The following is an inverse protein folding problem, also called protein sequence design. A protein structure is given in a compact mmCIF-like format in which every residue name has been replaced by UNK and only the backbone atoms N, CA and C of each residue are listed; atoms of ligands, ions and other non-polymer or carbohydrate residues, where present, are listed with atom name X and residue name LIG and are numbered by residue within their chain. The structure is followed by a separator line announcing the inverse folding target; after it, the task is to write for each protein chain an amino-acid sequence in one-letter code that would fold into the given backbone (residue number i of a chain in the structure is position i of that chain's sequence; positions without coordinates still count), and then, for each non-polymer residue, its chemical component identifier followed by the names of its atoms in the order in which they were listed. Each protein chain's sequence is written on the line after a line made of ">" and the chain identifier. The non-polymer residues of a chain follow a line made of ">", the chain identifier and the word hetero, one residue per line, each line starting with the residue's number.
data_IF_840291955365
#
_entry.id   IF_840291955365
#
_cell.length_a   1.000
_cell.length_b   1.000
_cell.length_c   1.000
_cell.angle_alpha   90.00
_cell.angle_beta   90.00
_cell.angle_gamma   90.00
#
_symmetry.space_group_name_H-M   'P 1'
#
loop_
_entity.id
_entity.type
_entity.pdbx_description
1 polymer ?
#
# COMPACT_ATOMS: atom_id res chain seq x y z
N UNK A 1 0.40 5.25 26.25
CA UNK A 1 1.82 4.13 25.83
C UNK A 1 2.26 4.35 26.00
N UNK A 2 3.98 4.14 26.21
CA UNK A 2 5.36 4.27 26.39
C UNK A 2 5.85 3.03 25.84
N UNK A 3 6.52 3.19 24.55
CA UNK A 3 7.75 2.29 24.59
C UNK A 3 8.31 2.31 22.91
N UNK A 4 8.28 3.40 22.16
CA UNK A 4 8.47 4.09 21.20
C UNK A 4 9.77 5.15 21.35
N UNK A 5 10.87 4.66 20.74
CA UNK A 5 12.38 5.43 20.93
C UNK A 5 11.96 6.69 20.09
N UNK A 6 11.35 7.22 19.07
CA UNK A 6 10.91 8.25 18.34
C UNK A 6 9.38 8.39 18.28
N UNK A 7 9.10 9.44 17.46
CA UNK A 7 7.61 10.07 17.07
C UNK A 7 6.86 8.93 16.68
N UNK A 8 5.73 9.05 16.89
CA UNK A 8 4.96 8.23 16.63
C UNK A 8 3.95 9.06 15.68
N UNK A 9 4.29 8.27 14.86
CA UNK A 9 3.43 8.85 13.21
C UNK A 9 2.25 8.48 12.70
N UNK A 10 1.64 7.32 13.28
CA UNK A 10 0.43 6.12 12.45
C UNK A 10 0.09 5.57 13.70
N UNK A 11 -1.26 5.52 13.83
CA UNK A 11 -1.91 4.49 14.29
C UNK A 11 -3.45 4.18 14.20
N UNK A 12 -3.33 3.24 14.46
CA UNK A 12 -4.91 1.67 13.65
C UNK A 12 -5.41 1.03 15.14
N UNK A 13 -6.92 1.07 15.33
CA UNK A 13 -7.33 0.08 16.66
C UNK A 13 -7.80 -1.13 15.27
N UNK A 14 -7.25 -2.20 15.66
CA UNK A 14 -8.66 -3.33 15.65
C UNK A 14 -9.65 -3.27 15.49
N UNK A 15 -10.06 -4.67 14.60
CA UNK A 15 -11.26 -4.52 14.09
C UNK A 15 -12.29 -4.70 15.53
N UNK A 16 -11.78 -5.59 16.69
CA UNK A 16 -12.51 -5.74 18.03
C UNK A 16 -12.07 -4.43 18.75
N UNK A 17 -11.43 -3.26 18.39
CA UNK A 17 -11.03 -2.33 19.50
C UNK A 17 -10.40 -2.60 20.42
N UNK A 18 -9.83 -3.92 20.55
CA UNK A 18 -9.52 -4.51 22.26
C UNK A 18 -8.11 -4.06 21.82
N UNK A 19 -7.40 -3.80 20.31
CA UNK A 19 -5.49 -3.94 20.41
C UNK A 19 -5.42 -2.27 19.52
N UNK A 20 -4.58 -2.24 19.31
CA UNK A 20 -4.03 -1.20 18.91
C UNK A 20 -2.44 -1.46 18.25
N UNK A 21 -2.08 -0.70 16.91
CA UNK A 21 -1.14 -0.97 16.27
C UNK A 21 -0.60 1.09 16.51
N UNK A 22 0.63 0.91 16.76
CA UNK A 22 1.75 1.94 16.28
C UNK A 22 2.71 1.96 15.32
N UNK A 23 2.97 2.86 14.25
CA UNK A 23 4.24 3.09 13.45
C UNK A 23 4.89 4.41 13.72
N UNK A 24 6.24 4.55 13.76
CA UNK A 24 7.31 5.26 14.54
C UNK A 24 8.23 5.17 13.35
N UNK A 25 9.23 6.39 13.55
CA UNK A 25 10.20 7.37 13.16
C UNK A 25 11.29 6.10 13.67
N UNK A 26 11.42 5.27 14.85
CA UNK A 26 11.96 4.61 14.95
C UNK A 26 12.64 3.28 14.39
N UNK A 27 11.41 3.14 13.15
CA UNK A 27 11.71 2.27 12.46
C UNK A 27 10.72 0.92 12.50
N UNK A 28 10.18 0.99 13.74
CA UNK A 28 9.30 0.09 14.41
C UNK A 28 8.11 0.09 14.23
N UNK A 29 6.69 -0.50 14.16
CA UNK A 29 5.81 -1.20 14.68
C UNK A 29 5.66 -1.51 15.67
N UNK A 30 4.31 -1.29 16.71
CA UNK A 30 4.30 -2.07 18.09
C UNK A 30 2.70 -2.09 18.05
N UNK A 31 2.55 -3.12 18.45
CA UNK A 31 1.31 -3.91 18.55
C UNK A 31 0.80 -3.54 20.59
N UNK A 32 -0.42 -2.99 21.28
CA UNK A 32 -0.73 -2.59 22.35
C UNK A 32 -2.04 -3.04 22.90
N UNK A 33 -2.30 -3.74 24.35
CA UNK A 33 -3.40 -3.59 24.29
C UNK A 33 -4.21 -3.00 25.32
N UNK A 34 -5.35 -2.44 24.18
CA UNK A 34 -5.95 -0.86 24.88
C UNK A 34 -6.29 -0.57 26.46
N UNK A 35 -6.56 -2.01 26.87
CA UNK A 35 -7.47 -2.23 28.40
C UNK A 35 -6.47 -1.75 29.36
N UNK A 36 -5.26 -1.65 28.94
CA UNK A 36 -4.17 -2.50 30.14
C UNK A 36 -2.77 -1.17 29.37
N UNK A 37 -3.07 -0.74 27.95
CA UNK A 37 -1.69 0.12 27.94
C UNK A 37 -0.47 -0.84 27.55
N UNK A 38 -0.67 -2.21 27.72
CA UNK A 38 0.41 -2.40 27.54
C UNK A 38 1.28 -3.15 26.14
N UNK A 39 2.38 -2.72 25.84
CA UNK A 39 2.92 -3.72 24.96
C UNK A 39 2.53 -5.19 24.75
N UNK A 40 2.33 -5.17 23.79
CA UNK A 40 2.08 -7.02 23.56
C UNK A 40 3.55 -7.50 22.68
N UNK A 41 3.70 -6.38 21.81
CA UNK A 41 4.61 -6.73 20.42
C UNK A 41 5.52 -5.77 19.97
N UNK A 42 6.63 -5.58 19.56
CA UNK A 42 7.37 -4.76 18.81
C UNK A 42 7.71 -5.94 17.36
N UNK A 43 7.18 -4.86 16.14
CA UNK A 43 7.51 -5.70 15.06
C UNK A 43 8.93 -4.36 14.13
N UNK A 44 10.08 -5.27 13.89
CA UNK A 44 10.90 -4.00 13.57
C UNK A 44 10.78 -4.32 11.66
N UNK A 45 10.80 -2.97 11.27
CA UNK A 45 10.05 -3.26 9.89
C UNK A 45 11.78 -2.68 9.09
N UNK A 46 12.54 -2.01 9.85
CA UNK A 46 13.84 -1.58 9.12
C UNK A 46 14.84 -1.17 10.23
N UNK A 47 16.08 -1.22 10.62
CA UNK A 47 17.10 -0.51 11.22
C UNK A 47 16.99 0.62 11.12
N UNK A 48 16.81 1.34 9.86
CA UNK A 48 16.69 3.04 9.78
C UNK A 48 15.99 3.18 8.44
N UNK A 49 14.81 4.07 9.15
CA UNK A 49 13.56 4.68 8.18
C UNK A 49 12.62 4.32 9.22
N UNK A 50 11.17 5.18 8.47
CA UNK A 50 10.39 5.34 9.61
C UNK A 50 9.13 4.41 8.98
N UNK A 51 8.15 3.97 9.85
CA UNK A 51 6.85 3.18 9.61
C UNK A 51 5.56 4.44 9.41
N UNK A 52 5.52 4.73 7.86
CA UNK A 52 4.86 5.64 7.95
C UNK A 52 2.86 5.46 7.73
N UNK A 53 2.80 4.04 7.19
CA UNK A 53 1.17 3.21 6.98
C UNK A 53 1.32 2.22 8.11
N UNK A 54 0.14 2.22 8.94
CA UNK A 54 -0.25 0.89 9.09
C UNK A 54 -2.03 0.54 9.18
N UNK A 55 -1.75 -0.57 9.11
CA UNK A 55 -3.33 -1.27 8.89
C UNK A 55 -3.58 -2.91 9.48
N UNK A 56 -4.60 -2.62 10.16
CA UNK A 56 -5.01 -3.82 10.71
C UNK A 56 -5.88 -4.63 9.35
N UNK A 57 -5.67 -6.18 8.94
CA UNK A 57 -6.63 -7.19 8.68
C UNK A 57 -8.01 -6.88 8.97
N UNK A 58 -9.11 -7.35 8.18
CA UNK A 58 -10.57 -7.43 8.76
C UNK A 58 -10.51 -8.72 9.42
N UNK A 59 -9.97 -9.46 9.82
CA UNK A 59 -9.53 -10.44 10.84
C UNK A 59 -8.99 -10.25 12.15
N UNK A 60 -8.35 -9.07 12.27
CA UNK A 60 -7.57 -8.56 13.19
C UNK A 60 -6.50 -9.55 13.52
N UNK A 61 -5.56 -10.76 12.88
CA UNK A 61 -4.83 -11.74 12.94
C UNK A 61 -3.40 -11.21 12.28
N UNK A 62 -3.37 -10.68 10.62
CA UNK A 62 -2.55 -9.93 10.49
C UNK A 62 -2.36 -8.22 10.05
N UNK A 63 -1.66 -7.91 10.22
CA UNK A 63 -1.09 -6.01 10.18
C UNK A 63 -0.30 -5.39 8.69
N UNK A 64 -0.42 -4.63 7.89
CA UNK A 64 0.55 -3.93 6.93
C UNK A 64 1.19 -3.02 7.37
N UNK A 65 2.00 -2.90 6.98
CA UNK A 65 3.25 -1.45 7.67
C UNK A 65 3.44 -1.21 5.92
N UNK A 66 3.57 0.27 5.50
CA UNK A 66 4.22 0.87 4.37
C UNK A 66 5.38 1.75 4.93
N UNK A 67 6.78 1.20 4.22
CA UNK A 67 8.19 1.70 4.81
C UNK A 67 8.75 2.99 4.14
N UNK A 68 9.80 3.77 5.00
CA UNK A 68 10.71 4.58 4.08
C UNK A 68 11.34 3.86 2.60
N UNK A 69 11.37 2.70 2.28
CA UNK A 69 12.55 1.51 1.48
C UNK A 69 11.23 1.43 0.34
N UNK A 70 10.44 2.58 0.28
CA UNK A 70 9.11 1.65 -0.31
C UNK A 70 8.74 0.55 -0.82
N UNK A 71 8.67 -0.07 0.43
CA UNK A 71 8.27 -1.55 0.71
C UNK A 71 7.09 -1.55 1.30
N UNK A 72 5.87 -2.84 1.14
CA UNK A 72 5.16 -3.08 2.14
C UNK A 72 5.44 -4.14 2.62
N UNK A 73 4.99 -4.47 4.19
CA UNK A 73 5.48 -5.74 4.57
C UNK A 73 4.00 -6.23 5.45
N UNK A 74 3.65 -7.51 5.22
CA UNK A 74 2.43 -8.12 5.85
C UNK A 74 3.14 -8.92 7.30
N UNK A 75 2.67 -8.77 8.58
CA UNK A 75 2.90 -9.63 9.20
C UNK A 75 2.18 -10.63 10.11
N UNK A 76 2.53 -11.27 10.67
CA UNK A 76 1.13 -12.24 11.32
C UNK A 76 1.38 -11.80 12.78
N UNK A 77 0.57 -11.21 13.63
CA UNK A 77 0.73 -10.65 14.92
C UNK A 77 0.82 -11.33 15.88
N UNK A 78 0.24 -12.82 16.20
CA UNK A 78 0.65 -13.41 17.33
C UNK A 78 1.60 -14.07 17.07
N UNK A 79 2.51 -14.22 15.66
CA UNK A 79 3.84 -14.59 15.92
C UNK A 79 4.87 -13.74 16.03
N UNK A 80 4.45 -12.54 15.30
CA UNK A 80 5.67 -11.52 14.93
C UNK A 80 6.29 -11.79 13.53
N UNK A 81 6.04 -13.13 13.01
CA UNK A 81 6.86 -13.63 11.62
C UNK A 81 6.02 -12.32 10.34
N UNK A 82 7.02 -11.87 10.27
CA UNK A 82 7.16 -11.10 8.05
C UNK A 82 6.86 -12.74 7.53
N UNK A 83 5.15 -12.45 7.43
CA UNK A 83 4.75 -13.11 5.80
C UNK A 83 5.26 -13.07 5.02
N UNK A 84 5.24 -11.61 4.20
CA UNK A 84 4.97 -11.04 3.02
C UNK A 84 5.79 -9.82 2.95
N UNK A 85 6.81 -9.74 1.91
CA UNK A 85 6.84 -8.16 1.46
C UNK A 85 6.62 -7.56 -0.05
N UNK A 86 5.84 -6.68 -0.28
CA UNK A 86 5.24 -5.98 -1.47
C UNK A 86 6.09 -5.19 -1.83
N UNK A 87 6.81 -5.62 -3.03
CA UNK A 87 8.04 -4.50 -3.52
C UNK A 87 7.41 -4.17 -5.15
N UNK A 88 7.90 -2.87 -4.95
CA UNK A 88 7.66 -2.21 -6.00
C UNK A 88 7.48 -0.27 -6.26
N UNK A 89 6.76 -0.16 -5.41
CA UNK A 89 7.12 1.81 -5.00
C UNK A 89 8.49 1.78 -5.03
N UNK A 90 8.98 3.52 -5.56
CA UNK A 90 9.88 3.79 -5.94
C UNK A 90 10.67 4.98 -5.09
N UNK A 91 9.44 5.09 -3.71
CA UNK A 91 9.83 6.20 -2.74
C UNK A 91 8.57 5.87 -1.41
N UNK A 92 9.09 6.39 -0.49
CA UNK A 92 8.25 5.94 0.29
C UNK A 92 6.36 5.57 0.37
N UNK A 93 5.96 4.44 1.24
CA UNK A 93 4.59 4.65 1.48
C UNK A 93 4.11 5.08 2.72
N UNK A 94 3.40 6.33 2.66
CA UNK A 94 3.44 6.65 2.99
C UNK A 94 1.31 6.56 3.79
N UNK A 95 0.58 5.40 3.59
CA UNK A 95 -0.29 5.12 3.46
C UNK A 95 -0.87 4.00 3.37
N UNK A 96 -1.35 2.40 3.89
CA UNK A 96 -2.02 1.33 3.65
C UNK A 96 -3.26 1.02 4.12
N UNK A 97 -4.14 0.40 3.50
CA UNK A 97 -5.36 -0.23 4.11
C UNK A 97 -5.36 -1.85 3.71
N UNK A 98 -6.42 -2.22 4.33
CA UNK A 98 -6.83 -3.84 4.02
C UNK A 98 -8.28 -3.57 3.07
N UNK A 99 -8.68 -4.14 1.73
CA UNK A 99 -10.07 -4.11 1.60
C UNK A 99 -11.03 -5.01 2.66
N UNK A 100 -12.22 -5.01 2.74
CA UNK A 100 -12.91 -5.34 3.70
C UNK A 100 -12.86 -6.99 3.81
N UNK A 101 -12.53 -7.56 2.65
CA UNK A 101 -12.51 -9.38 2.48
C UNK A 101 -11.23 -9.74 3.00
N UNK A 102 -9.96 -8.68 3.38
CA UNK A 102 -8.68 -9.34 3.53
C UNK A 102 -8.02 -9.49 2.15
N UNK A 103 -8.48 -9.74 1.26
CA UNK A 103 -7.41 -10.17 0.13
C UNK A 103 -6.99 -9.29 -0.66
N UNK A 104 -6.72 -8.01 -0.38
CA UNK A 104 -6.28 -7.34 -1.07
C UNK A 104 -5.94 -5.89 -0.49
N UNK A 105 -5.05 -5.39 -0.56
CA UNK A 105 -3.98 -3.85 0.22
C UNK A 105 -4.31 -3.23 -0.92
N UNK A 106 -4.42 -1.81 -0.44
CA UNK A 106 -4.29 -0.23 -0.70
C UNK A 106 -3.11 0.01 -0.67
N UNK A 107 -2.06 0.63 -1.49
CA UNK A 107 -1.16 1.82 -0.97
C UNK A 107 -0.74 2.86 -1.36
N UNK A 108 -0.80 4.07 -1.02
CA UNK A 108 -0.56 5.75 -1.70
C UNK A 108 1.21 5.64 -1.22
N UNK A 109 1.92 6.33 -2.06
CA UNK A 109 3.50 6.86 -1.70
C UNK A 109 3.61 8.19 -2.70
N UNK A 110 5.19 8.35 -1.86
CA UNK A 110 5.50 9.74 -2.52
C UNK A 110 5.85 9.57 -3.83
N UNK A 111 6.14 8.08 -4.49
CA UNK A 111 6.12 7.84 -5.92
C UNK A 111 5.16 8.28 -6.78
N UNK A 112 4.16 9.65 -6.52
CA UNK A 112 2.87 9.83 -7.04
C UNK A 112 2.12 8.80 -7.53
N UNK A 113 1.99 7.80 -7.07
CA UNK A 113 1.24 6.48 -7.21
C UNK A 113 0.33 6.05 -5.79
N UNK A 114 -0.95 5.28 -6.59
CA UNK A 114 -1.82 4.44 -5.45
C UNK A 114 -1.21 2.96 -6.21
N UNK A 115 -1.26 2.03 -5.20
CA UNK A 115 -0.84 0.65 -5.86
C UNK A 115 -2.51 -0.73 -5.50
N UNK A 116 -2.78 -1.63 -5.79
CA UNK A 116 -3.78 -2.56 -5.20
C UNK A 116 -2.89 -3.86 -5.60
N UNK A 117 -2.97 -4.40 -4.82
CA UNK A 117 -1.99 -5.80 -4.27
C UNK A 117 -2.97 -6.95 -3.62
N UNK A 118 -2.29 -8.21 -4.42
CA UNK A 118 -3.05 -9.55 -3.79
C UNK A 118 -2.26 -9.71 -2.89
N UNK A 119 -3.00 -9.78 -2.07
CA UNK A 119 -2.61 -10.36 -0.28
C UNK A 119 -1.34 -11.77 -0.51
N UNK A 120 -2.76 -12.99 -1.06
CA UNK A 120 -2.25 -13.99 -1.30
C UNK A 120 -0.58 -14.36 -2.06
N UNK A 121 -0.71 -13.40 -3.63
CA UNK A 121 0.25 -14.09 -4.24
C UNK A 121 1.43 -12.79 -4.12
N UNK A 122 0.83 -11.98 -3.19
CA UNK A 122 1.62 -10.51 -3.36
C UNK A 122 1.89 -9.70 -4.33
N UNK A 123 1.09 -10.14 -5.64
CA UNK A 123 1.18 -9.05 -6.78
C UNK A 123 0.60 -8.28 -6.63
N UNK A 124 1.17 -7.33 -7.41
CA UNK A 124 0.52 -5.92 -7.87
C UNK A 124 -0.57 -6.33 -8.83
N UNK A 125 -1.72 -5.83 -8.28
CA UNK A 125 -3.00 -5.89 -9.68
C UNK A 125 -3.35 -4.69 -10.31
N UNK A 126 -2.89 -3.34 -9.80
CA UNK A 126 -2.97 -2.07 -10.32
C UNK A 126 -2.31 -1.04 -9.75
N UNK A 127 -1.82 -0.14 -10.70
CA UNK A 127 -1.37 0.76 -10.94
C UNK A 127 -2.19 2.03 -10.80
N UNK A 128 -2.31 2.84 -9.76
CA UNK A 128 -3.28 4.11 -10.26
C UNK A 128 -2.27 5.09 -10.20
N UNK A 129 -2.13 5.98 -11.44
CA UNK A 129 -1.96 7.22 -11.69
C UNK A 129 -2.99 8.93 -11.64
N UNK A 130 -2.13 9.53 -10.38
CA UNK A 130 -3.23 10.94 -11.07
C UNK A 130 -2.60 12.20 -11.02
N UNK A 131 -2.96 12.74 -11.74
CA UNK A 131 -2.37 14.05 -12.53
C UNK A 131 -2.88 15.30 -12.00
N UNK A 132 -2.15 16.46 -12.04
CA UNK A 132 -2.12 17.74 -11.22
C UNK A 132 -3.44 18.63 -11.99
N UNK A 133 -4.22 18.28 -12.93
CA UNK A 133 -5.19 18.69 -13.25
C UNK A 133 -6.60 17.99 -13.35
N UNK A 134 -6.33 16.70 -12.26
CA UNK A 134 -7.58 15.85 -11.34
C UNK A 134 -7.87 14.96 -12.67
N UNK A 135 -7.13 14.35 -13.68
CA UNK A 135 -7.73 13.33 -14.63
C UNK A 135 -6.45 12.64 -13.78
N UNK A 136 -7.22 10.93 -14.04
CA UNK A 136 -6.13 9.73 -13.21
C UNK A 136 -6.69 8.72 -14.39
N UNK A 137 -5.50 7.33 -14.27
CA UNK A 137 -5.58 6.18 -14.87
C UNK A 137 -4.95 5.69 -13.87
N UNK A 138 -6.01 4.07 -14.64
CA UNK A 138 -5.59 2.78 -13.98
C UNK A 138 -4.51 2.04 -15.09
N UNK A 139 -3.39 1.53 -14.21
CA UNK A 139 -2.64 0.37 -15.45
C UNK A 139 -3.07 -0.67 -14.53
N UNK A 140 -3.29 -2.07 -15.53
CA UNK A 140 -3.09 -3.25 -15.06
C UNK A 140 -1.97 -4.05 -15.98
N UNK A 141 -1.95 -5.30 -15.74
CA UNK A 141 -1.02 -6.43 -17.13
C UNK A 141 -2.33 -6.31 -18.38
N UNK A 142 -2.84 -6.31 -18.10
CA UNK A 142 -3.99 -6.82 -19.53
C UNK A 142 -4.28 -5.39 -20.10
N UNK A 143 -3.85 -3.89 -19.52
CA UNK A 143 -4.10 -2.59 -20.27
C UNK A 143 -4.27 -1.40 -19.50
N UNK A 144 -4.95 -0.64 -19.96
CA UNK A 144 -5.36 0.62 -18.90
C UNK A 144 -6.87 0.91 -18.66
N UNK A 145 -7.56 1.43 -17.58
CA UNK A 145 -8.61 2.03 -17.48
C UNK A 145 -8.70 3.12 -17.23
N UNK A 146 -9.62 4.25 -17.71
CA UNK A 146 -9.84 5.13 -17.29
C UNK A 146 -11.35 5.72 -17.35
N UNK A 147 -11.85 6.12 -16.00
CA UNK A 147 -13.31 6.87 -16.04
C UNK A 147 -12.95 8.70 -16.05
N UNK A 148 -11.70 9.09 -16.57
CA UNK A 148 -11.75 10.48 -16.60
C UNK A 148 -11.47 10.92 -18.26
N UNK A 149 -12.17 11.92 -18.59
CA UNK A 149 -12.82 11.70 -19.92
C UNK A 149 -11.27 12.14 -20.71
N UNK A 150 -10.05 12.55 -19.98
CA UNK A 150 -8.60 13.15 -20.77
C UNK A 150 -7.81 12.41 -20.10
N UNK A 151 -8.01 10.89 -18.98
CA UNK A 151 -6.95 10.78 -18.26
C UNK A 151 -5.96 9.79 -19.30
N UNK A 152 -6.23 9.58 -20.37
CA UNK A 152 -5.54 8.53 -21.55
C UNK A 152 -4.57 9.51 -22.02
N UNK A 153 -4.84 11.40 -22.07
CA UNK A 153 -3.85 12.23 -23.18
C UNK A 153 -2.27 11.40 -22.26
N UNK A 154 -2.06 11.32 -20.68
CA UNK A 154 -0.80 11.28 -20.65
C UNK A 154 0.16 10.13 -20.98
N UNK A 155 -0.61 8.88 -21.49
CA UNK A 155 0.16 7.88 -21.95
C UNK A 155 0.24 7.52 -23.20
N UNK A 156 1.77 6.83 -23.54
CA UNK A 156 2.21 6.53 -24.46
C UNK A 156 2.18 5.05 -24.39
N UNK A 157 2.60 4.53 -25.92
CA UNK A 157 3.13 3.20 -25.84
C UNK A 157 4.20 3.13 -26.49
N UNK A 158 4.89 2.28 -25.67
CA UNK A 158 6.40 2.04 -25.98
C UNK A 158 6.66 0.66 -26.48
N UNK A 159 7.02 0.23 -28.03
CA UNK A 159 7.50 -0.72 -28.78
C UNK A 159 9.03 -0.57 -29.25
N UNK A 160 9.77 -1.77 -28.44
CA UNK A 160 11.19 -1.59 -28.32
C UNK A 160 12.09 -0.11 -27.81
N UNK A 161 12.24 0.81 -29.10
CA UNK A 161 13.12 2.49 -29.00
C UNK A 161 12.13 3.59 -28.85
N UNK A 162 10.58 3.12 -29.58
CA UNK A 162 10.06 3.64 -30.08
C UNK A 162 8.60 4.30 -29.24
N UNK A 163 8.00 5.27 -29.17
CA UNK A 163 6.90 6.02 -28.21
C UNK A 163 5.89 6.51 -29.30
N UNK A 164 4.98 5.92 -29.01
CA UNK A 164 3.66 5.95 -29.74
C UNK A 164 2.70 6.81 -29.05
N UNK A 165 1.46 7.51 -29.44
CA UNK A 165 0.46 7.96 -28.34
C UNK A 165 -0.23 6.85 -28.77
N UNK A 166 -1.05 6.82 -27.34
CA UNK A 166 -2.13 5.90 -26.80
C UNK A 166 -3.26 5.60 -27.55
N UNK A 167 -3.28 6.89 -28.85
CA UNK A 167 -4.58 6.91 -29.83
C UNK A 167 -4.71 5.89 -30.92
N UNK A 168 -3.41 5.24 -30.94
CA UNK A 168 -3.01 4.52 -32.28
C UNK A 168 -3.42 3.05 -31.41
N UNK A 169 -3.11 2.84 -29.96
CA UNK A 169 -3.31 1.67 -29.45
C UNK A 169 -5.07 1.31 -29.11
N UNK A 170 -5.61 2.44 -28.80
CA UNK A 170 -6.65 2.52 -27.74
C UNK A 170 -7.95 1.04 -28.00
N UNK A 171 -7.78 0.70 -28.77
CA UNK A 171 -8.81 -0.43 -29.62
C UNK A 171 -7.91 -1.90 -28.82
N UNK A 172 -6.55 -1.75 -28.60
CA UNK A 172 -6.06 -3.08 -27.91
C UNK A 172 -5.83 -2.62 -26.75
N UNK A 173 -5.48 -1.35 -25.94
CA UNK A 173 -4.80 -0.81 -24.55
C UNK A 173 -6.04 -0.53 -23.85
N UNK A 174 -7.32 -0.06 -24.09
CA UNK A 174 -8.20 0.35 -23.28
C UNK A 174 -9.18 -1.08 -22.97
N UNK A 175 -9.60 -1.48 -22.09
CA UNK A 175 -10.42 -2.27 -20.97
C UNK A 175 -11.24 -1.58 -20.23
N UNK A 176 -12.29 -0.74 -21.14
CA UNK A 176 -13.97 -0.07 -20.20
C UNK A 176 -14.53 -1.65 -19.17
N UNK A 177 -14.06 -3.00 -19.70
CA UNK A 177 -14.89 -4.27 -18.89
C UNK A 177 -14.29 -4.23 -17.38
N UNK A 178 -12.88 -3.96 -17.26
CA UNK A 178 -12.51 -4.03 -16.00
C UNK A 178 -13.04 -3.54 -14.69
N UNK A 179 -14.48 -3.73 -14.30
CA UNK A 179 -15.32 -3.40 -13.11
C UNK A 179 -15.90 -4.21 -12.59
#
# INVERSE_FOLDING_TARGET
>A
FVGHSGPVIIVAFSPSGQQALSGSKDGTMKLWDVSSGRLLKTFVEQSEGYVWGVAFSPSGQQAVSGGSDGTLKLWELSSGRLLKTFVGHSDEVESVAFSSSGQRILSGSLDTTTRLWNVETGKKVAKMVAFDDGEWVTLTPEGYYTASINGAKYLNVSIGKQVYGIEQYEALCHRADIV
#
